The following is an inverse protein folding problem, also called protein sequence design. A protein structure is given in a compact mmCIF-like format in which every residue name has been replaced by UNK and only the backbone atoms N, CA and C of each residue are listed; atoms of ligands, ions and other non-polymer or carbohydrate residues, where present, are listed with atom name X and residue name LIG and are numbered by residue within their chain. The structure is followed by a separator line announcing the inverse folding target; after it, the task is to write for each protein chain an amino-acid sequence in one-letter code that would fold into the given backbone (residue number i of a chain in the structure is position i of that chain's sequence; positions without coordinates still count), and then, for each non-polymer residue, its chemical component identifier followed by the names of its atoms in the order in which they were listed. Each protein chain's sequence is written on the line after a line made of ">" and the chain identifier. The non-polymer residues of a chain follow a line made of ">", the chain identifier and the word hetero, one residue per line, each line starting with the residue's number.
data_IF_982021527416
#
_entry.id   IF_982021527416
#
_cell.length_a   1.000
_cell.length_b   1.000
_cell.length_c   1.000
_cell.angle_alpha   90.00
_cell.angle_beta   90.00
_cell.angle_gamma   90.00
#
_symmetry.space_group_name_H-M   'P 1'
#
loop_
_entity.id
_entity.type
_entity.pdbx_description
1 polymer ?
#
# COMPACT_ATOMS: atom_id res chain seq x y z
N UNK A 1 -5.09 18.37 18.42
CA UNK A 1 -5.38 17.73 17.27
C UNK A 1 -3.76 17.29 16.55
N UNK A 2 -3.70 15.60 16.39
CA UNK A 2 -2.75 14.81 15.98
C UNK A 2 -2.21 15.48 14.85
N UNK A 3 -0.86 15.70 14.34
CA UNK A 3 0.08 16.15 13.29
C UNK A 3 -0.68 14.84 12.20
N UNK A 4 -0.69 15.63 10.77
CA UNK A 4 -1.22 14.25 9.75
C UNK A 4 -0.26 13.57 9.74
N UNK A 5 -0.47 12.40 9.26
CA UNK A 5 0.10 11.23 8.96
C UNK A 5 0.97 10.86 7.38
N UNK A 6 0.56 11.75 6.44
CA UNK A 6 0.85 12.44 5.21
C UNK A 6 0.36 13.09 4.91
N UNK A 7 1.84 14.30 4.53
CA UNK A 7 1.92 16.06 4.17
C UNK A 7 2.22 15.74 2.19
N UNK A 8 1.93 15.74 1.30
CA UNK A 8 2.08 16.35 0.19
C UNK A 8 1.80 17.52 -0.02
N UNK A 9 3.14 18.34 -0.62
CA UNK A 9 2.76 19.66 -1.09
C UNK A 9 3.01 20.09 -2.50
N UNK A 10 2.11 20.33 -3.62
CA UNK A 10 2.61 20.70 -4.63
C UNK A 10 3.47 20.10 -5.41
N UNK A 11 3.36 18.63 -5.33
CA UNK A 11 3.71 17.26 -5.85
C UNK A 11 4.09 17.21 -7.28
N UNK A 12 4.99 17.25 -8.39
CA UNK A 12 5.24 16.97 -9.51
C UNK A 12 5.95 15.96 -9.90
N UNK A 13 5.28 15.19 -10.54
CA UNK A 13 6.22 13.77 -11.23
C UNK A 13 5.83 13.83 -13.04
N UNK A 14 7.55 14.25 -13.54
CA UNK A 14 7.69 13.93 -15.25
C UNK A 14 8.62 12.65 -15.28
N UNK A 15 8.51 12.20 -16.26
CA UNK A 15 8.97 10.95 -16.99
C UNK A 15 9.73 11.40 -18.56
N UNK A 16 10.69 11.28 -18.94
CA UNK A 16 11.48 11.79 -20.17
C UNK A 16 12.14 12.80 -19.89
N UNK A 17 12.87 13.17 -20.87
CA UNK A 17 13.33 14.33 -21.12
C UNK A 17 12.99 15.47 -22.06
N UNK A 18 13.46 16.79 -22.29
CA UNK A 18 12.99 17.61 -23.54
C UNK A 18 11.95 17.12 -23.90
N UNK A 19 11.94 17.14 -25.43
CA UNK A 19 10.63 17.26 -26.26
C UNK A 19 9.70 15.85 -25.93
N UNK A 20 10.40 15.17 -25.02
CA UNK A 20 9.42 13.72 -24.76
C UNK A 20 9.15 13.84 -23.21
N UNK A 21 9.36 14.88 -22.61
CA UNK A 21 8.91 14.71 -21.37
C UNK A 21 7.41 15.27 -20.95
N UNK A 22 6.99 13.75 -20.14
CA UNK A 22 5.77 13.30 -19.84
C UNK A 22 5.41 14.15 -18.57
N UNK A 23 4.59 14.98 -18.41
CA UNK A 23 3.96 15.28 -16.78
C UNK A 23 2.88 14.18 -16.25
N UNK A 24 3.03 13.27 -15.23
CA UNK A 24 2.48 12.79 -14.91
C UNK A 24 1.40 13.13 -13.94
N UNK A 25 2.16 13.69 -12.80
CA UNK A 25 1.64 14.49 -11.42
C UNK A 25 1.70 16.10 -11.39
N UNK A 26 0.60 16.70 -11.50
CA UNK A 26 0.99 17.94 -11.86
C UNK A 26 0.48 19.02 -10.60
N UNK A 27 1.60 18.95 -9.66
CA UNK A 27 1.33 20.43 -8.60
C UNK A 27 0.24 19.51 -7.54
N UNK A 28 0.17 18.31 -7.40
CA UNK A 28 -0.54 17.53 -6.24
C UNK A 28 0.00 18.31 -4.49
N UNK A 29 -1.77 18.50 -4.19
CA UNK A 29 -1.53 18.97 -2.79
C UNK A 29 -2.33 17.73 -2.11
N UNK A 30 -2.16 16.88 -0.92
CA UNK A 30 -2.60 15.74 -0.46
C UNK A 30 -1.97 16.12 1.04
N UNK A 31 -3.27 15.63 1.87
CA UNK A 31 -2.69 15.40 3.66
C UNK A 31 -4.00 14.10 3.31
N UNK A 32 -3.19 13.18 4.34
CA UNK A 32 -4.00 11.93 4.84
C UNK A 32 -3.84 12.22 6.53
N UNK A 33 -4.68 11.53 7.48
CA UNK A 33 -4.60 11.35 8.58
C UNK A 33 -4.29 10.38 9.59
N UNK A 34 -3.94 9.61 10.40
CA UNK A 34 -3.70 9.14 11.41
C UNK A 34 -4.75 8.12 11.59
N UNK A 35 -4.71 6.75 11.10
CA UNK A 35 -5.85 6.01 10.84
C UNK A 35 -7.47 5.83 9.79
N UNK A 36 -6.63 6.95 9.12
CA UNK A 36 -7.72 6.94 7.66
C UNK A 36 -7.51 6.20 6.81
N UNK A 37 -9.13 6.09 6.44
CA UNK A 37 -9.54 4.82 5.02
C UNK A 37 -9.97 5.88 3.99
N UNK A 38 -9.19 5.66 3.47
CA UNK A 38 -9.42 6.51 1.54
C UNK A 38 -9.26 5.71 0.61
N UNK A 39 -10.24 5.82 -0.49
CA UNK A 39 -10.20 5.71 -1.87
C UNK A 39 -9.77 6.72 -2.80
N UNK A 40 -8.42 6.43 -3.48
CA UNK A 40 -8.45 7.20 -5.04
C UNK A 40 -8.79 6.72 -6.09
N UNK A 41 -9.65 7.51 -6.33
CA UNK A 41 -10.75 7.13 -7.09
C UNK A 41 -10.13 7.91 -8.84
N UNK A 42 -10.57 6.70 -9.80
CA UNK A 42 -9.45 7.92 -11.19
C UNK A 42 -9.57 6.80 -12.41
N UNK A 43 -9.65 7.22 -13.93
CA UNK A 43 -9.93 6.46 -14.51
C UNK A 43 -8.11 5.55 -14.95
N UNK A 44 -7.73 4.33 -15.40
CA UNK A 44 -6.23 4.24 -15.95
C UNK A 44 -5.58 5.49 -16.64
N UNK A 45 -4.55 5.27 -16.07
CA UNK A 45 -3.38 6.69 -16.78
C UNK A 45 -4.00 7.94 -15.95
N UNK A 46 -4.56 7.73 -14.77
CA UNK A 46 -4.50 9.23 -14.23
C UNK A 46 -3.51 9.75 -13.14
N UNK A 47 -2.51 8.40 -13.05
CA UNK A 47 -1.58 8.82 -12.26
C UNK A 47 -1.53 8.12 -10.90
N UNK A 48 -2.48 7.27 -10.69
CA UNK A 48 -2.83 7.18 -9.21
C UNK A 48 -1.59 6.53 -8.76
N UNK A 49 -1.09 5.32 -9.51
CA UNK A 49 -0.20 3.97 -9.17
C UNK A 49 1.46 4.97 -9.03
N UNK A 50 1.54 6.02 -9.83
CA UNK A 50 2.25 6.69 -9.93
C UNK A 50 2.75 7.35 -8.36
N UNK A 51 1.27 7.87 -7.94
CA UNK A 51 1.16 8.96 -6.47
C UNK A 51 1.50 7.43 -5.34
N UNK A 52 0.93 6.71 -5.47
CA UNK A 52 0.84 5.56 -4.62
C UNK A 52 2.95 5.10 -4.82
N UNK A 53 3.34 4.90 -6.05
CA UNK A 53 4.93 4.55 -5.52
C UNK A 53 5.64 5.81 -5.35
N UNK A 54 5.16 7.06 -5.09
CA UNK A 54 6.07 8.44 -4.51
C UNK A 54 5.71 7.95 -2.90
N UNK A 55 4.22 8.05 -2.90
CA UNK A 55 3.87 7.84 -1.08
C UNK A 55 4.66 7.08 -0.62
N UNK A 56 4.62 5.49 -0.98
CA UNK A 56 5.79 4.54 -0.80
C UNK A 56 7.18 4.29 -0.87
N UNK A 57 7.61 5.63 -1.22
CA UNK A 57 9.33 5.62 -1.63
C UNK A 57 10.05 4.97 -2.39
N UNK A 58 9.16 4.55 -3.55
CA UNK A 58 9.24 3.52 -4.73
C UNK A 58 10.52 4.30 -5.82
N UNK A 59 9.83 5.36 -5.74
CA UNK A 59 9.98 6.87 -6.48
C UNK A 59 9.85 8.23 -6.23
N UNK A 60 11.01 8.49 -6.33
CA UNK A 60 10.74 10.20 -6.44
C UNK A 60 9.92 10.98 -6.90
N UNK A 61 10.09 12.28 -6.47
CA UNK A 61 9.38 13.31 -7.27
C UNK A 61 10.53 14.14 -8.36
N UNK A 62 9.41 14.97 -8.78
CA UNK A 62 10.63 15.32 -10.01
C UNK A 62 10.46 16.88 -9.07
N UNK A 63 9.63 17.52 -8.38
CA UNK A 63 9.60 18.74 -7.60
C UNK A 63 8.58 18.67 -6.69
N UNK A 64 8.39 19.52 -5.92
CA UNK A 64 7.15 19.80 -4.23
C UNK A 64 7.83 18.77 -3.54
N UNK A 65 7.27 18.54 -2.50
CA UNK A 65 7.63 17.79 -1.29
C UNK A 65 6.21 16.72 -0.40
N UNK A 66 7.28 15.80 0.38
CA UNK A 66 6.55 14.63 1.10
C UNK A 66 7.39 14.48 2.29
N UNK A 67 6.13 15.03 2.92
CA UNK A 67 6.33 14.86 4.38
C UNK A 67 5.03 13.59 5.04
N UNK A 68 6.10 12.75 6.07
CA UNK A 68 5.11 11.20 6.57
C UNK A 68 5.86 11.21 8.07
N UNK A 69 4.88 11.17 8.76
CA UNK A 69 5.06 11.30 10.51
C UNK A 69 5.66 11.82 10.77
N UNK A 70 5.90 13.47 10.31
CA UNK A 70 6.96 14.43 10.30
C UNK A 70 8.00 14.60 9.97
N UNK A 71 8.56 13.68 8.60
CA UNK A 71 9.76 13.34 8.18
C UNK A 71 9.83 13.97 7.03
N UNK A 72 10.67 14.57 6.62
CA UNK A 72 10.83 15.17 4.99
C UNK A 72 11.82 13.76 4.28
N UNK A 73 10.82 13.31 2.95
CA UNK A 73 11.62 11.71 2.16
C UNK A 73 11.82 12.46 1.27
N UNK A 74 11.93 13.81 0.43
CA UNK A 74 12.25 13.59 -0.86
C UNK A 74 13.78 13.97 -0.87
N UNK A 75 14.77 14.20 -0.01
CA UNK A 75 15.77 14.63 0.48
C UNK A 75 16.60 13.65 0.98
N UNK A 76 15.88 12.66 1.53
CA UNK A 76 16.92 11.69 2.43
C UNK A 76 17.45 10.18 1.01
N UNK A 77 18.50 10.10 1.95
CA UNK A 77 19.16 8.74 0.69
C UNK A 77 17.78 7.71 0.36
N UNK A 78 18.95 6.31 0.10
CA UNK A 78 18.26 5.48 -0.65
C UNK A 78 18.51 4.80 0.64
N UNK A 79 18.85 4.75 1.35
CA UNK A 79 19.24 3.15 2.76
C UNK A 79 17.88 3.99 3.86
N UNK A 80 18.08 5.16 4.02
CA UNK A 80 16.94 6.43 4.94
C UNK A 80 15.61 5.84 4.19
N UNK A 81 15.61 5.83 3.26
CA UNK A 81 13.99 5.72 2.53
C UNK A 81 13.71 4.00 2.44
N UNK A 82 14.80 3.43 2.24
CA UNK A 82 14.41 2.18 2.92
C UNK A 82 14.09 1.29 4.37
N UNK A 83 14.91 1.86 5.14
CA UNK A 83 14.45 2.16 6.33
C UNK A 83 12.60 2.36 6.90
N UNK A 84 12.52 3.85 5.92
CA UNK A 84 11.35 4.44 6.59
C UNK A 84 10.27 3.30 5.72
N UNK A 85 10.52 2.96 4.71
CA UNK A 85 9.36 1.61 4.04
C UNK A 85 9.04 1.03 4.50
N UNK A 86 10.22 0.48 5.17
CA UNK A 86 10.28 -0.97 5.71
C UNK A 86 9.27 -1.27 7.12
N UNK A 87 9.34 0.13 7.66
CA UNK A 87 8.65 0.12 9.08
C UNK A 87 7.78 1.60 8.99
N UNK A 88 7.45 1.52 8.21
CA UNK A 88 6.47 2.40 8.31
C UNK A 88 4.98 2.00 7.22
N UNK A 89 5.53 1.71 5.97
CA UNK A 89 5.01 1.27 4.81
C UNK A 89 4.44 0.05 4.39
N UNK A 90 3.19 -0.51 4.56
CA UNK A 90 2.60 -1.51 3.65
C UNK A 90 1.85 -1.54 2.60
N UNK A 91 2.30 -2.39 1.85
CA UNK A 91 2.18 -2.51 0.16
C UNK A 91 1.15 -3.90 0.03
N UNK A 92 -0.15 -3.12 -0.99
CA UNK A 92 -0.84 -4.48 -1.42
C UNK A 92 -1.05 -4.16 -2.61
N UNK A 93 -0.30 -5.21 -3.58
CA UNK A 93 -0.86 -4.71 -5.23
C UNK A 93 -1.59 -5.44 -5.86
N UNK A 94 -2.04 -5.53 -6.87
CA UNK A 94 -3.41 -5.98 -8.07
C UNK A 94 -2.36 -7.17 -7.89
N UNK A 95 -1.08 -7.41 -8.76
CA UNK A 95 -0.58 -8.61 -9.04
C UNK A 95 -0.13 -9.33 -7.87
N UNK A 96 -0.33 -8.99 -6.77
CA UNK A 96 0.22 -9.45 -5.23
C UNK A 96 1.53 -9.64 -4.95
N UNK A 97 2.47 -9.71 -5.87
CA UNK A 97 3.84 -10.02 -5.78
C UNK A 97 4.48 -10.74 -4.57
N UNK A 98 3.79 -11.92 -4.85
CA UNK A 98 4.36 -13.31 -4.11
C UNK A 98 5.53 -13.91 -4.51
N UNK A 99 6.79 -14.15 -3.96
CA UNK A 99 7.39 -15.06 -4.37
C UNK A 99 6.91 -16.61 -4.29
N UNK A 100 6.74 -16.83 -5.84
CA UNK A 100 5.70 -18.40 -5.66
C UNK A 100 6.47 -19.24 -5.42
N UNK A 101 7.96 -19.65 -5.03
CA UNK A 101 8.44 -20.91 -4.29
C UNK A 101 8.49 -20.29 -2.99
N UNK A 102 8.15 -19.55 -2.40
CA UNK A 102 7.90 -19.41 -1.35
C UNK A 102 6.52 -19.68 -0.63
N UNK A 103 6.24 -20.19 0.72
CA UNK A 103 5.08 -20.47 1.30
C UNK A 103 4.28 -19.09 1.79
N UNK A 104 3.09 -19.24 1.90
CA UNK A 104 2.07 -18.51 2.52
C UNK A 104 2.68 -17.81 3.61
N UNK A 105 3.37 -18.49 4.84
CA UNK A 105 4.17 -18.16 6.28
C UNK A 105 5.18 -17.37 5.63
N UNK A 106 6.41 -17.18 4.78
CA UNK A 106 7.50 -17.47 4.19
C UNK A 106 7.50 -15.77 3.98
N UNK A 107 6.40 -16.40 2.62
CA UNK A 107 5.70 -14.59 2.37
C UNK A 107 5.64 -13.60 3.02
N UNK A 108 4.91 -13.91 4.24
CA UNK A 108 4.61 -13.09 4.96
C UNK A 108 5.54 -12.13 5.64
N UNK A 109 6.57 -13.14 6.79
CA UNK A 109 7.34 -12.74 7.37
C UNK A 109 8.58 -11.89 6.28
N UNK A 110 8.59 -12.53 5.37
CA UNK A 110 9.41 -11.70 4.36
C UNK A 110 10.31 -10.49 4.77
N UNK A 111 9.10 -9.23 5.01
CA UNK A 111 9.26 -7.45 4.97
C UNK A 111 10.55 -7.71 6.06
N UNK A 112 9.99 -8.69 7.23
CA UNK A 112 11.05 -8.76 8.28
C UNK A 112 12.20 -9.38 8.46
N UNK A 113 12.41 -10.64 7.78
CA UNK A 113 12.96 -11.29 7.33
C UNK A 113 14.42 -10.42 6.75
N UNK A 114 14.06 -9.56 5.69
CA UNK A 114 14.98 -8.88 4.72
C UNK A 114 15.71 -7.83 5.56
N UNK A 115 14.72 -7.30 6.27
CA UNK A 115 15.29 -6.14 6.96
C UNK A 115 16.80 -6.66 8.38
N UNK A 116 16.38 -7.21 8.51
CA UNK A 116 17.28 -8.19 9.77
C UNK A 116 18.47 -8.90 9.32
N UNK A 117 18.32 -9.28 7.81
CA UNK A 117 19.00 -10.37 7.17
C UNK A 117 18.86 -12.07 7.97
N UNK A 118 17.88 -12.04 8.57
CA UNK A 118 17.44 -13.29 8.74
C UNK A 118 16.14 -13.24 9.46
N UNK A 119 15.48 -14.63 9.62
CA UNK A 119 14.37 -14.71 10.34
C UNK A 119 14.09 -14.82 11.56
N UNK A 120 13.48 -14.77 12.67
CA UNK A 120 13.68 -15.52 13.68
C UNK A 120 12.37 -16.43 14.41
N UNK A 121 12.06 -16.50 15.57
CA UNK A 121 10.76 -17.07 15.66
C UNK A 121 9.83 -15.99 16.00
N UNK A 122 10.23 -14.87 16.47
CA UNK A 122 9.10 -14.08 16.93
C UNK A 122 8.49 -13.86 15.57
N UNK A 123 9.41 -13.80 14.40
CA UNK A 123 8.55 -12.95 13.02
C UNK A 123 7.81 -14.54 12.69
N UNK A 124 8.31 -15.72 13.11
CA UNK A 124 7.44 -16.79 12.68
C UNK A 124 6.06 -16.91 13.43
N UNK A 125 6.10 -16.77 14.42
CA UNK A 125 4.94 -16.24 15.59
C UNK A 125 3.74 -15.58 15.14
N UNK A 126 4.64 -14.09 14.68
CA UNK A 126 3.73 -12.80 14.19
C UNK A 126 3.15 -13.31 12.85
N UNK A 127 3.91 -13.74 11.83
CA UNK A 127 3.12 -14.27 10.95
C UNK A 127 2.53 -15.01 10.78
N UNK A 128 2.30 -16.31 11.94
CA UNK A 128 1.34 -17.13 11.78
C UNK A 128 0.15 -16.61 12.33
N UNK A 129 -0.19 -15.26 13.09
CA UNK A 129 -0.89 -15.00 13.96
C UNK A 129 -1.39 -13.45 12.62
N UNK A 130 -0.70 -13.48 11.96
CA UNK A 130 -1.59 -12.42 11.01
C UNK A 130 -2.03 -13.62 9.84
N UNK A 131 -1.17 -14.47 9.55
CA UNK A 131 -1.60 -15.37 8.69
C UNK A 131 -3.48 -15.99 8.86
N UNK A 132 -3.43 -16.46 10.42
CA UNK A 132 -4.74 -16.57 11.13
C UNK A 132 -5.98 -15.56 11.12
N UNK A 133 -5.01 -14.32 11.29
CA UNK A 133 -6.51 -13.29 11.33
C UNK A 133 -6.91 -13.23 9.83
N UNK A 134 -5.99 -13.55 8.44
CA UNK A 134 -6.95 -13.18 7.19
C UNK A 134 -7.07 -14.41 6.61
N UNK A 135 -7.60 -15.61 7.66
CA UNK A 135 -8.19 -16.50 7.65
C UNK A 135 -7.57 -17.98 6.86
N UNK A 136 -6.61 -17.63 6.95
CA UNK A 136 -5.54 -18.81 6.01
C UNK A 136 -4.40 -19.37 7.13
N UNK A 137 -4.97 -20.18 8.25
CA UNK A 137 -4.45 -21.02 9.30
C UNK A 137 -4.15 -22.22 8.87
N UNK A 138 -5.04 -22.87 7.77
CA UNK A 138 -4.47 -24.10 7.36
C UNK A 138 -3.92 -24.21 5.99
N UNK A 139 -3.61 -22.47 5.67
CA UNK A 139 -2.50 -22.50 4.26
C UNK A 139 -1.19 -21.94 4.41
N UNK A 140 -0.42 -22.05 5.67
CA UNK A 140 0.58 -21.75 6.15
C UNK A 140 1.71 -21.96 5.87
N UNK A 141 1.92 -23.20 4.81
CA UNK A 141 3.13 -24.50 4.57
C UNK A 141 2.73 -24.44 3.16
N UNK A 142 1.54 -23.87 2.43
CA UNK A 142 1.41 -23.91 1.15
C UNK A 142 2.32 -22.82 0.36
N UNK A 143 2.64 -23.61 -0.71
CA UNK A 143 3.44 -22.80 -1.44
C UNK A 143 2.21 -21.61 -2.61
N UNK A 144 2.90 -20.50 -2.26
CA UNK A 144 2.26 -19.32 -3.18
C UNK A 144 1.90 -19.23 -4.49
N UNK A 145 2.54 -20.18 -5.09
CA UNK A 145 2.08 -20.68 -6.50
C UNK A 145 0.73 -21.69 -6.58
N UNK A 146 0.18 -21.98 -5.51
CA UNK A 146 -0.97 -23.51 -5.15
C UNK A 146 -1.71 -22.53 -4.75
N UNK A 147 -1.81 -20.95 -3.87
CA UNK A 147 -2.84 -20.51 -3.31
C UNK A 147 -3.88 -20.04 -4.88
N UNK A 148 -4.86 -19.81 -4.41
CA UNK A 148 -5.86 -19.15 -5.04
C UNK A 148 -5.79 -17.59 -5.27
N UNK A 149 -6.60 -16.97 -5.77
CA UNK A 149 -6.30 -15.44 -6.08
C UNK A 149 -6.65 -14.94 -5.06
N UNK A 150 -7.89 -15.19 -4.46
CA UNK A 150 -8.27 -14.40 -3.48
C UNK A 150 -7.18 -14.96 -2.11
N UNK A 151 -6.69 -15.85 -1.79
CA UNK A 151 -5.99 -16.39 -0.79
C UNK A 151 -4.65 -15.75 -1.27
N UNK A 152 -4.16 -15.57 -2.05
CA UNK A 152 -2.78 -15.22 -2.58
C UNK A 152 -2.96 -13.50 -2.00
N UNK A 153 -4.10 -12.72 -2.44
CA UNK A 153 -4.25 -11.48 -2.07
C UNK A 153 -4.50 -11.17 -0.29
N UNK A 154 -5.36 -12.71 0.30
CA UNK A 154 -5.14 -12.19 1.63
C UNK A 154 -3.43 -12.57 2.35
N UNK A 155 -2.59 -13.50 1.69
CA UNK A 155 -1.33 -13.68 2.07
C UNK A 155 -0.89 -11.85 1.82
N UNK A 156 -1.01 -11.16 0.84
CA UNK A 156 -0.02 -10.00 0.73
C UNK A 156 -0.91 -8.92 1.51
N UNK A 157 -1.87 -8.65 1.78
CA UNK A 157 -2.72 -8.34 3.07
C UNK A 157 -1.79 -8.88 4.60
N UNK A 158 -1.93 -9.89 4.67
CA UNK A 158 -0.84 -10.16 6.14
C UNK A 158 0.80 -9.56 5.70
N UNK A 159 1.20 -10.02 4.26
CA UNK A 159 2.46 -9.34 4.60
C UNK A 159 2.51 -7.81 4.75
N UNK A 160 1.78 -7.16 3.91
CA UNK A 160 1.78 -5.85 4.51
C UNK A 160 2.09 -5.46 5.85
N UNK A 161 1.35 -6.05 6.64
CA UNK A 161 1.39 -5.63 8.41
C UNK A 161 2.01 -6.28 8.94
N UNK A 162 3.42 -7.00 8.32
CA UNK A 162 4.22 -7.41 9.34
C UNK A 162 4.74 -6.91 10.29
N UNK A 163 5.25 -5.75 9.98
CA UNK A 163 6.20 -4.38 10.54
C UNK A 163 5.11 -3.96 11.15
N UNK A 164 3.68 -3.77 11.54
CA UNK A 164 2.91 -2.98 11.96
C UNK A 164 2.95 -1.45 11.44
N UNK A 165 2.97 -1.02 10.17
CA UNK A 165 2.98 0.12 9.55
C UNK A 165 1.72 1.12 10.04
N UNK A 166 2.05 1.89 9.89
CA UNK A 166 1.16 3.60 10.17
C UNK A 166 0.39 3.13 8.53
N UNK A 167 0.85 3.07 7.37
CA UNK A 167 0.02 3.36 6.09
C UNK A 167 0.11 2.11 5.43
N UNK A 168 -1.30 1.66 4.84
CA UNK A 168 -0.72 0.70 3.81
C UNK A 168 -1.55 1.14 2.36
N UNK A 169 -0.54 1.42 1.71
CA UNK A 169 -0.98 1.98 0.12
C UNK A 169 -1.26 0.25 -0.75
N UNK A 170 -2.46 0.57 -1.17
CA UNK A 170 -3.11 -0.77 -1.85
C UNK A 170 -3.27 -0.13 -3.31
N UNK A 171 -2.82 -0.80 -4.30
CA UNK A 171 -3.00 -0.68 -5.78
C UNK A 171 -3.67 -1.32 -6.02
N UNK A 172 -5.35 -1.15 -6.39
CA UNK A 172 -5.82 -1.90 -6.95
C UNK A 172 -6.14 -3.49 -6.28
N UNK A 173 -6.44 -3.58 -4.97
CA UNK A 173 -6.13 -4.52 -4.12
C UNK A 173 -7.60 -5.79 -4.81
N UNK A 174 -8.21 -5.09 -5.16
CA UNK A 174 -9.36 -6.27 -5.67
C UNK A 174 -9.15 -6.34 -6.99
N UNK A 175 -8.50 -5.76 -7.44
CA UNK A 175 -9.25 -5.87 -9.38
C UNK A 175 -9.17 -6.95 -10.56
N UNK A 176 -8.24 -7.93 -10.21
CA UNK A 176 -7.93 -9.72 -10.14
C UNK A 176 -8.85 -10.66 -9.21
N UNK A 177 -9.73 -9.96 -9.16
CA UNK A 177 -10.38 -11.34 -8.03
C UNK A 177 -12.20 -10.84 -8.12
N UNK A 178 -12.54 -12.12 -8.12
CA UNK A 178 -14.05 -12.13 -8.48
C UNK A 178 -14.55 -11.37 -7.07
N UNK A 179 -16.04 -10.86 -7.43
CA UNK A 179 -17.25 -9.91 -6.44
C UNK A 179 -16.53 -10.98 -5.10
N UNK A 180 -16.86 -11.81 -4.91
CA UNK A 180 -17.08 -12.15 -3.44
C UNK A 180 -15.97 -12.08 -2.85
N UNK A 181 -14.81 -12.76 -3.25
CA UNK A 181 -13.47 -12.77 -3.08
C UNK A 181 -13.00 -11.31 -2.68
N UNK A 182 -13.08 -9.85 -3.34
CA UNK A 182 -13.08 -8.71 -3.21
C UNK A 182 -13.71 -8.35 -2.14
N UNK A 183 -14.69 -8.55 -1.82
CA UNK A 183 -15.60 -8.41 -1.02
C UNK A 183 -15.30 -8.58 0.57
N UNK A 184 -14.76 -10.24 1.04
CA UNK A 184 -14.18 -10.63 1.62
C UNK A 184 -12.53 -9.83 1.96
N UNK A 185 -11.93 -9.59 1.18
CA UNK A 185 -10.60 -8.79 1.14
C UNK A 185 -10.53 -7.36 1.70
N UNK A 186 -11.86 -6.49 1.11
CA UNK A 186 -12.42 -5.14 1.85
C UNK A 186 -13.00 -5.49 2.83
N UNK A 187 -13.61 -6.36 3.53
CA UNK A 187 -14.08 -6.52 4.66
C UNK A 187 -12.80 -6.60 5.91
N UNK A 188 -11.79 -7.13 5.18
CA UNK A 188 -10.77 -7.72 6.08
C UNK A 188 -10.01 -6.00 6.16
N UNK A 189 -9.80 -5.21 5.44
CA UNK A 189 -9.24 -4.66 5.00
C UNK A 189 -10.01 -2.85 6.32
N UNK A 190 -10.72 -2.89 5.92
CA UNK A 190 -11.56 -2.16 7.14
C UNK A 190 -12.12 -2.87 8.61
N UNK A 191 -11.81 -4.22 8.81
CA UNK A 191 -11.36 -4.65 9.93
C UNK A 191 -10.40 -4.06 10.88
N UNK A 192 -9.66 -4.24 9.92
CA UNK A 192 -7.81 -3.63 10.15
C UNK A 192 -8.05 -2.76 10.32
N UNK A 193 -8.01 -1.62 9.57
CA UNK A 193 -8.20 -0.12 10.15
C UNK A 193 -8.78 0.00 11.21
N UNK A 194 -9.93 -0.20 11.58
CA UNK A 194 -10.83 -0.30 12.98
C UNK A 194 -10.08 -0.69 14.39
N UNK A 195 -9.45 -2.15 14.11
CA UNK A 195 -8.49 -3.00 15.28
C UNK A 195 -7.11 -2.35 15.20
N UNK A 196 -6.32 -1.64 14.36
CA UNK A 196 -4.82 -1.34 14.64
C UNK A 196 -4.81 -0.03 14.46
N UNK A 197 -5.81 0.62 13.97
CA UNK A 197 -5.51 2.40 13.60
C UNK A 197 -4.72 2.32 12.03
N UNK A 198 -4.71 1.31 11.58
CA UNK A 198 -3.51 1.37 10.31
C UNK A 198 -4.26 2.51 9.25
N UNK A 199 -3.31 3.37 9.09
CA UNK A 199 -4.05 4.19 7.74
C UNK A 199 -4.54 3.20 6.33
N UNK A 200 -4.97 3.40 5.71
CA UNK A 200 -5.17 3.12 4.11
C UNK A 200 -5.25 4.03 2.97
N UNK A 201 -4.61 3.61 2.24
CA UNK A 201 -4.97 4.52 0.64
C UNK A 201 -5.04 3.60 -0.27
N UNK A 202 -6.25 3.72 -0.82
CA UNK A 202 -6.46 2.58 -1.73
C UNK A 202 -6.87 2.93 -3.27
N UNK A 203 -6.42 2.79 -4.02
CA UNK A 203 -6.57 2.88 -5.45
C UNK A 203 -7.72 1.94 -5.98
N UNK A 204 -8.44 2.44 -6.69
CA UNK A 204 -9.64 1.84 -7.47
C UNK A 204 -9.96 2.92 -8.48
N UNK A 205 -10.56 2.12 -9.47
CA UNK A 205 -11.39 2.15 -10.40
C UNK A 205 -13.22 2.12 -10.46
N UNK A 206 -13.14 1.34 -9.39
CA UNK A 206 -14.81 0.39 -9.05
C UNK A 206 -15.10 1.82 -7.81
N UNK A 207 -16.12 1.76 -8.20
CA UNK A 207 -17.03 3.10 -7.52
C UNK A 207 -17.90 2.33 -6.36
N UNK A 208 -17.55 1.06 -6.20
CA UNK A 208 -18.84 0.22 -5.40
C UNK A 208 -17.60 -0.32 -3.98
N UNK A 209 -16.44 -0.42 -4.36
CA UNK A 209 -14.69 -0.34 -3.47
C UNK A 209 -14.80 0.79 -2.85
N UNK A 210 -14.79 1.78 -3.69
CA UNK A 210 -14.22 3.39 -3.04
C UNK A 210 -15.56 3.81 -1.95
N UNK A 211 -17.22 3.42 -2.11
CA UNK A 211 -18.11 3.41 -1.39
C UNK A 211 -17.90 2.81 -0.02
N UNK A 212 -16.72 1.51 0.48
CA UNK A 212 -16.24 1.42 1.18
C UNK A 212 -15.33 2.43 2.30
N UNK A 213 -15.08 3.15 1.60
CA UNK A 213 -13.76 4.02 2.49
C UNK A 213 -14.78 5.36 2.68
N UNK A 214 -14.22 5.96 3.84
CA UNK A 214 -14.80 7.08 4.68
C UNK A 214 -14.26 8.32 4.05
N UNK A 215 -13.51 8.45 3.11
CA UNK A 215 -12.76 9.48 2.35
C UNK A 215 -12.52 8.98 1.29
N UNK A 216 -13.26 9.73 -0.39
CA UNK A 216 -12.94 9.37 -1.24
C UNK A 216 -12.26 10.83 -2.21
N UNK A 217 -10.92 10.49 -2.38
CA UNK A 217 -10.12 11.91 -3.84
C UNK A 217 -10.23 11.14 -5.08
N UNK A 218 -10.48 11.95 -5.78
CA UNK A 218 -10.73 11.76 -7.39
C UNK A 218 -9.50 12.11 -7.62
N UNK A 219 -8.86 11.57 -8.62
CA UNK A 219 -7.50 12.15 -9.56
C UNK A 219 -8.10 11.84 -11.28
N UNK A 220 -7.86 12.96 -11.93
CA UNK A 220 -8.33 13.26 -13.33
C UNK A 220 -6.54 13.76 -13.80
N UNK A 221 -6.47 13.42 -14.80
CA UNK A 221 -5.26 13.84 -15.54
C UNK A 221 -4.00 14.60 -14.95
N UNK A 222 -3.87 13.58 -13.97
CA UNK A 222 -2.54 14.16 -13.05
C UNK A 222 -2.28 15.02 -11.69
N UNK A 223 -3.99 15.06 -11.68
CA UNK A 223 -4.82 16.08 -10.41
C UNK A 223 -5.45 15.94 -9.59
N UNK A 224 -5.98 16.11 -8.47
CA UNK A 224 -6.46 15.73 -7.15
C UNK A 224 -8.35 16.83 -8.04
N UNK A 225 -9.16 16.45 -7.91
CA UNK A 225 -10.56 17.59 -8.68
C UNK A 225 -11.43 17.82 -7.96
N UNK A 226 -11.31 16.36 -6.46
CA UNK A 226 -12.42 16.42 -5.37
C UNK A 226 -11.68 15.81 -4.16
N UNK A 227 -11.11 16.90 -3.61
CA UNK A 227 -10.36 16.18 -2.06
C UNK A 227 -11.27 16.59 -0.64
#
# INVERSE_FOLDING_TARGET
>A
MSAPLVIVDRLVKQFGDGDTAVTVLKGLDLTLEVGEFVALLGPSGSGKSTLLSILGTLMRPTEGRLTMLGEPLVDADDVQLTEFRNRHIGFVFQAHHLLPDFTALENTIFPAATHRGRETDADRERGTALLDRVGLSDRRDFLAAKLSGGQKQRVAVARSLMNSPELVLADEPTGNLDRESADQVMDLLVEINRADGTAFLISTHDERIAGRCKRQIRMLDGRLVDA
#
